data_IF_628396002298
#
_entry.id   IF_628396002298
#
_cell.length_a   1.000
_cell.length_b   1.000
_cell.length_c   1.000
_cell.angle_alpha   90.00
_cell.angle_beta   90.00
_cell.angle_gamma   90.00
#
_symmetry.space_group_name_H-M   'P 1'
#
loop_
_entity.id
_entity.type
_entity.pdbx_description
1 polymer ?
#
# COMPACT_ATOMS: atom_id res chain seq x y z
N UNK A 1 28.48 -68.34 17.23
CA UNK A 1 29.16 -67.01 17.24
C UNK A 1 29.40 -66.40 15.92
N UNK A 2 28.17 -65.35 15.42
CA UNK A 2 28.52 -65.10 14.65
C UNK A 2 28.38 -63.17 14.94
N UNK A 3 28.69 -62.40 14.05
CA UNK A 3 28.81 -60.83 14.59
C UNK A 3 27.81 -60.20 14.05
N UNK A 4 27.00 -59.91 14.53
CA UNK A 4 26.03 -58.74 14.16
C UNK A 4 26.83 -57.58 13.81
N UNK A 5 26.42 -56.83 12.36
CA UNK A 5 26.63 -55.73 11.76
C UNK A 5 25.50 -54.32 11.93
N UNK A 6 25.69 -53.82 12.74
CA UNK A 6 25.14 -52.83 12.71
C UNK A 6 24.89 -51.63 11.36
N UNK A 7 24.12 -51.46 10.64
CA UNK A 7 23.78 -51.07 9.65
C UNK A 7 23.52 -49.42 10.28
N UNK A 8 23.77 -48.48 10.73
CA UNK A 8 23.32 -47.27 10.75
C UNK A 8 22.77 -46.54 9.28
N UNK A 9 21.11 -46.51 9.09
CA UNK A 9 21.00 -45.95 8.01
C UNK A 9 20.64 -44.65 8.50
N UNK A 10 21.36 -43.64 7.99
CA UNK A 10 21.17 -42.08 8.41
C UNK A 10 20.14 -41.52 7.87
N UNK A 11 18.46 -41.40 8.19
CA UNK A 11 17.54 -40.39 7.87
C UNK A 11 18.09 -39.22 7.51
N UNK A 12 18.65 -38.60 6.13
CA UNK A 12 18.49 -37.15 5.58
C UNK A 12 16.81 -36.63 5.63
N UNK A 13 16.63 -35.76 7.30
CA UNK A 13 15.58 -35.13 6.88
C UNK A 13 15.54 -33.68 5.88
N UNK A 14 15.30 -34.18 4.42
CA UNK A 14 15.53 -32.98 3.94
C UNK A 14 14.14 -31.97 4.22
N UNK A 15 14.86 -30.45 5.02
CA UNK A 15 13.47 -30.03 5.43
C UNK A 15 13.28 -28.95 4.20
N UNK A 16 12.32 -29.22 3.15
CA UNK A 16 11.65 -28.12 2.45
C UNK A 16 11.07 -27.79 3.04
N UNK A 17 11.93 -26.45 2.76
CA UNK A 17 11.66 -24.75 2.90
C UNK A 17 10.27 -24.43 2.24
N UNK A 18 9.16 -24.92 2.15
CA UNK A 18 7.90 -24.83 1.90
C UNK A 18 7.63 -23.83 2.74
N UNK A 19 8.17 -22.20 2.45
CA UNK A 19 7.39 -20.45 2.97
C UNK A 19 6.06 -20.61 1.90
N UNK A 20 5.61 -20.15 2.59
CA UNK A 20 4.33 -19.35 1.82
C UNK A 20 4.41 -18.71 0.43
N UNK A 21 4.24 -19.52 -0.52
CA UNK A 21 4.39 -18.29 -1.73
C UNK A 21 3.29 -17.67 -2.01
N UNK A 22 3.50 -16.03 -1.79
CA UNK A 22 2.52 -15.17 -1.97
C UNK A 22 1.78 -15.68 -3.62
N UNK A 23 0.47 -15.60 -3.23
CA UNK A 23 -0.56 -15.84 -3.87
C UNK A 23 -0.22 -15.08 -5.19
N UNK A 24 0.17 -15.34 -6.25
CA UNK A 24 0.62 -14.87 -7.74
C UNK A 24 -1.02 -13.91 -8.22
N UNK A 25 -1.22 -13.12 -7.78
CA UNK A 25 -2.36 -12.44 -8.03
C UNK A 25 -2.70 -13.15 -9.82
N UNK A 26 -3.97 -12.84 -9.84
CA UNK A 26 -4.12 -13.07 -10.92
C UNK A 26 -3.73 -11.79 -11.98
N UNK A 27 -2.82 -11.80 -12.63
CA UNK A 27 -2.26 -10.46 -13.16
C UNK A 27 -2.77 -10.39 -14.41
N UNK A 28 -3.30 -8.89 -14.21
CA UNK A 28 -3.58 -7.88 -15.06
C UNK A 28 -3.10 -8.31 -16.30
N UNK A 29 -3.63 -8.19 -17.63
CA UNK A 29 -2.40 -9.03 -18.27
C UNK A 29 -1.84 -7.81 -18.84
N UNK A 30 -0.62 -7.75 -19.14
CA UNK A 30 -0.12 -6.34 -20.46
C UNK A 30 -0.73 -6.50 -21.52
N UNK A 31 -0.66 -5.41 -22.57
CA UNK A 31 -1.11 -4.94 -23.19
C UNK A 31 -0.16 -3.64 -24.00
N UNK A 32 0.20 -3.32 -25.77
CA UNK A 32 0.84 -2.09 -25.48
C UNK A 32 0.10 -1.36 -25.76
N UNK A 33 0.98 -0.16 -24.92
CA UNK A 33 0.23 0.71 -24.46
C UNK A 33 -0.73 1.99 -25.76
N UNK A 34 -0.19 1.95 -27.20
CA UNK A 34 -0.88 2.44 -28.37
C UNK A 34 -2.33 1.76 -28.45
N UNK A 35 -2.22 0.51 -28.39
CA UNK A 35 -3.73 -0.64 -28.27
C UNK A 35 -4.98 0.03 -27.00
N UNK A 36 -4.40 0.53 -25.87
CA UNK A 36 -5.07 1.20 -25.24
C UNK A 36 -5.48 2.44 -25.35
N UNK A 37 -4.37 3.05 -25.98
CA UNK A 37 -4.95 4.75 -26.29
C UNK A 37 -3.86 5.32 -25.72
N UNK A 38 -2.64 5.27 -25.34
CA UNK A 38 -1.50 5.39 -24.53
C UNK A 38 -0.49 5.74 -25.40
N UNK A 39 0.53 6.65 -25.08
CA UNK A 39 1.35 7.24 -26.24
C UNK A 39 2.71 6.50 -24.97
N UNK A 40 3.13 5.60 -26.08
CA UNK A 40 4.16 4.42 -25.38
C UNK A 40 5.76 5.40 -25.39
N UNK A 41 5.72 6.42 -25.88
CA UNK A 41 6.56 7.38 -25.70
C UNK A 41 6.82 7.94 -24.24
N UNK A 42 5.97 8.50 -24.20
CA UNK A 42 5.86 8.98 -23.09
C UNK A 42 5.83 8.33 -21.62
N UNK A 43 5.02 7.02 -21.52
CA UNK A 43 5.30 5.90 -20.42
C UNK A 43 6.55 5.61 -20.40
N UNK A 44 7.52 5.40 -21.38
CA UNK A 44 8.83 4.94 -21.57
C UNK A 44 9.77 6.40 -20.70
N UNK A 45 9.50 7.74 -21.60
CA UNK A 45 10.12 8.65 -20.65
C UNK A 45 10.34 8.53 -19.07
N UNK A 46 8.34 8.46 -18.33
CA UNK A 46 8.07 8.73 -17.19
C UNK A 46 8.98 7.44 -16.36
N UNK A 47 9.10 6.39 -17.12
CA UNK A 47 9.77 5.19 -16.41
C UNK A 47 11.49 5.46 -16.05
N UNK A 48 12.01 6.47 -17.14
CA UNK A 48 13.42 6.51 -17.82
C UNK A 48 13.35 7.82 -16.27
N UNK A 49 12.05 8.55 -16.05
CA UNK A 49 12.43 9.59 -15.00
C UNK A 49 12.33 9.18 -14.04
N UNK A 50 11.93 8.03 -13.27
CA UNK A 50 11.74 7.46 -12.29
C UNK A 50 12.86 6.56 -11.60
N UNK A 51 13.68 6.34 -12.91
CA UNK A 51 14.96 5.55 -12.61
C UNK A 51 15.71 6.67 -12.25
N UNK A 52 16.09 8.15 -12.63
CA UNK A 52 16.77 9.09 -12.62
C UNK A 52 16.69 9.43 -10.88
N UNK A 53 15.34 9.48 -10.54
CA UNK A 53 15.21 10.28 -9.29
C UNK A 53 15.19 9.36 -8.31
N UNK A 54 15.47 7.67 -8.80
CA UNK A 54 16.03 6.71 -7.77
C UNK A 54 17.37 6.45 -7.54
N UNK A 55 18.65 6.92 -8.82
CA UNK A 55 19.58 6.94 -9.09
C UNK A 55 19.82 8.59 -7.66
N UNK A 56 19.42 9.53 -7.92
CA UNK A 56 19.40 10.63 -7.53
C UNK A 56 19.27 10.22 -5.84
N UNK A 57 18.60 9.30 -5.37
CA UNK A 57 18.52 9.14 -4.05
C UNK A 57 17.13 9.68 -3.36
N UNK A 58 16.39 10.23 -4.15
CA UNK A 58 15.18 10.57 -4.06
C UNK A 58 14.07 9.37 -3.24
N UNK A 59 14.50 8.40 -3.54
CA UNK A 59 13.75 7.32 -3.11
C UNK A 59 14.78 5.81 -3.81
N UNK A 60 14.67 4.84 -2.37
CA UNK A 60 15.66 3.65 -3.01
C UNK A 60 14.68 2.81 -3.95
N UNK A 61 13.53 2.71 -4.20
CA UNK A 61 12.92 2.12 -5.63
C UNK A 61 11.49 2.18 -5.51
N UNK A 62 11.10 1.95 -6.22
CA UNK A 62 9.48 1.94 -6.97
C UNK A 62 9.34 0.72 -7.87
N UNK A 63 7.79 0.84 -7.57
CA UNK A 63 7.11 -0.10 -9.08
C UNK A 63 6.12 0.89 -9.28
N UNK A 64 6.22 1.31 -11.22
CA UNK A 64 5.38 1.70 -11.92
C UNK A 64 4.04 0.91 -12.80
N UNK A 65 3.04 1.06 -12.28
CA UNK A 65 1.53 0.07 -13.20
C UNK A 65 0.85 1.42 -13.11
N UNK A 66 0.77 1.08 -14.76
CA UNK A 66 -0.22 1.92 -15.49
C UNK A 66 -1.38 1.10 -16.52
N UNK A 67 -3.14 1.41 -15.91
CA UNK A 67 -3.46 0.38 -16.87
C UNK A 67 -4.78 0.83 -17.41
N UNK A 68 -5.43 1.01 -18.72
CA UNK A 68 -6.59 0.83 -18.91
C UNK A 68 -7.53 -0.18 -19.66
N UNK A 69 -8.80 -0.42 -19.33
CA UNK A 69 -9.61 -1.44 -20.10
C UNK A 69 -9.29 -2.91 -18.81
N UNK A 70 -9.06 -2.40 -17.93
CA UNK A 70 -8.46 -3.86 -17.42
C UNK A 70 -7.24 -4.87 -17.56
N UNK A 71 -6.26 -3.55 -18.55
CA UNK A 71 -5.15 -4.16 -18.75
C UNK A 71 -3.89 -3.54 -18.60
N UNK A 72 -2.91 -3.96 -18.30
CA UNK A 72 -1.65 -2.98 -18.13
C UNK A 72 -1.04 -2.71 -19.51
N UNK A 73 -0.50 -1.41 -18.91
CA UNK A 73 0.22 -0.76 -20.38
C UNK A 73 1.67 -0.85 -20.10
N UNK A 74 1.77 -0.59 -19.33
CA UNK A 74 3.38 -0.40 -18.44
C UNK A 74 2.97 -1.08 -16.51
N UNK A 75 4.12 -1.95 -16.24
CA UNK A 75 4.55 -2.16 -15.55
C UNK A 75 6.21 -2.36 -14.88
N UNK A 76 6.31 -1.41 -14.21
CA UNK A 76 7.79 -1.10 -14.38
C UNK A 76 8.92 -0.87 -12.79
N UNK A 77 9.19 -2.48 -12.68
CA UNK A 77 10.01 -2.08 -11.26
C UNK A 77 11.31 -0.93 -11.49
N UNK A 78 11.60 -0.28 -10.47
CA UNK A 78 13.18 0.38 -10.48
C UNK A 78 13.77 0.55 -9.03
N UNK A 79 15.03 0.83 -9.03
CA UNK A 79 15.89 0.49 -8.27
C UNK A 79 15.73 -0.51 -7.24
N UNK A 80 16.28 -0.24 -5.87
CA UNK A 80 16.08 -1.08 -4.58
C UNK A 80 15.75 -0.76 -3.72
N UNK A 81 15.56 -2.05 -2.58
CA UNK A 81 14.69 -1.91 -1.87
C UNK A 81 15.11 -1.57 -0.61
N UNK A 82 16.19 -0.68 -0.40
CA UNK A 82 16.43 0.24 0.85
C UNK A 82 17.90 1.00 0.24
N UNK A 83 18.09 2.13 0.95
CA UNK A 83 19.45 2.94 0.68
C UNK A 83 20.74 1.92 1.15
N UNK A 84 20.58 1.29 1.68
CA UNK A 84 21.77 0.09 2.63
C UNK A 84 21.42 -1.07 1.99
N UNK A 85 20.18 -1.82 1.23
CA UNK A 85 19.68 -2.88 0.72
C UNK A 85 19.66 -2.30 -0.70
N UNK A 86 20.06 -3.18 -1.53
CA UNK A 86 20.72 -3.11 -2.88
C UNK A 86 20.25 -4.54 -3.84
N UNK A 87 19.04 -4.86 -3.01
CA UNK A 87 18.01 -6.00 -3.86
C UNK A 87 17.31 -5.26 -4.56
N UNK A 88 17.33 -5.88 -5.78
CA UNK A 88 16.44 -5.47 -7.04
C UNK A 88 14.90 -5.50 -6.38
N UNK A 89 14.14 -4.26 -6.95
CA UNK A 89 12.87 -3.89 -6.42
C UNK A 89 12.37 -4.56 -8.20
N UNK A 90 11.03 -5.91 -7.66
CA UNK A 90 10.48 -6.60 -8.32
C UNK A 90 9.23 -6.57 -8.62
N UNK A 91 8.90 -6.42 -10.15
CA UNK A 91 6.65 -6.27 -10.15
C UNK A 91 5.65 -7.04 -8.80
N UNK A 92 6.43 -7.95 -8.58
CA UNK A 92 5.77 -8.65 -7.03
C UNK A 92 6.06 -8.52 -6.10
N UNK A 93 7.32 -7.34 -5.63
CA UNK A 93 7.76 -6.58 -4.50
C UNK A 93 6.85 -6.27 -3.62
N UNK A 94 6.99 -7.17 -2.03
CA UNK A 94 5.73 -6.12 -0.92
C UNK A 94 5.90 -4.92 -0.32
N UNK A 95 5.39 -4.24 -0.54
CA UNK A 95 5.59 -3.05 0.38
C UNK A 95 4.20 -2.96 1.37
N UNK A 96 4.45 -1.87 2.44
CA UNK A 96 3.59 -1.79 3.39
C UNK A 96 2.58 -0.66 3.41
N UNK A 97 1.61 -0.73 2.72
CA UNK A 97 0.41 0.01 2.32
C UNK A 97 0.46 1.13 3.14
N UNK A 98 0.61 1.75 4.39
CA UNK A 98 0.47 2.21 4.96
C UNK A 98 -0.81 2.87 5.19
N UNK A 99 -0.79 4.54 4.78
CA UNK A 99 -1.39 4.84 4.60
C UNK A 99 -2.65 4.67 3.81
N UNK A 100 -2.69 3.71 2.69
CA UNK A 100 -3.56 3.28 1.71
C UNK A 100 -4.61 2.41 2.63
N UNK A 101 -4.26 1.90 3.85
CA UNK A 101 -4.61 0.64 4.59
C UNK A 101 -6.23 1.82 4.99
N UNK A 102 -6.28 3.33 4.84
CA UNK A 102 -7.39 3.78 5.18
C UNK A 102 -8.82 3.78 4.29
N UNK A 103 -7.85 3.78 3.00
CA UNK A 103 -8.97 3.87 1.56
C UNK A 103 -9.54 2.38 1.45
N UNK A 104 -8.24 1.85 1.36
CA UNK A 104 -8.86 0.02 0.87
C UNK A 104 -9.52 -0.76 2.09
N UNK A 105 -8.96 -0.31 3.82
CA UNK A 105 -9.67 -1.32 4.25
C UNK A 105 -10.86 -0.37 5.06
N UNK A 106 -10.38 0.81 5.45
CA UNK A 106 -11.15 1.05 6.52
C UNK A 106 -12.80 2.12 5.89
N UNK A 107 -11.84 2.71 4.69
CA UNK A 107 -13.58 3.31 4.30
C UNK A 107 -14.39 2.37 3.40
N UNK A 108 -13.87 1.12 3.11
CA UNK A 108 -14.79 0.09 2.57
C UNK A 108 -15.64 -0.73 3.53
N UNK A 109 -15.06 -0.98 4.76
CA UNK A 109 -15.63 -1.08 6.18
C UNK A 109 -16.46 -0.56 6.72
N UNK A 110 -16.31 1.07 6.76
CA UNK A 110 -16.88 1.82 6.80
C UNK A 110 -18.54 2.37 5.59
N UNK A 111 -18.24 1.92 4.34
CA UNK A 111 -18.89 2.16 3.74
C UNK A 111 -20.23 1.05 3.89
N UNK A 112 -19.35 -0.44 3.73
CA UNK A 112 -20.82 -1.38 4.14
C UNK A 112 -21.43 -0.86 5.17
N UNK A 113 -20.89 -0.45 6.63
CA UNK A 113 -21.79 -0.30 7.29
C UNK A 113 -22.83 0.93 7.35
N UNK A 114 -22.51 1.55 6.68
CA UNK A 114 -23.58 3.04 5.99
C UNK A 114 -24.94 1.80 5.43
N UNK A 115 -24.39 1.02 4.19
CA UNK A 115 -25.03 0.31 3.69
C UNK A 115 -26.45 -0.21 4.40
N UNK A 116 -25.62 -0.85 5.03
CA UNK A 116 -26.48 -1.86 6.40
C UNK A 116 -27.02 -0.71 7.18
N UNK A 117 -27.01 0.27 7.59
CA UNK A 117 -27.46 1.36 7.85
C UNK A 117 -26.95 1.70 9.63
N UNK A 118 -25.85 1.21 9.88
CA UNK A 118 -25.60 0.95 10.95
C UNK A 118 -24.45 2.29 11.47
N UNK A 119 -23.90 2.83 10.23
CA UNK A 119 -23.31 4.27 10.52
C UNK A 119 -24.05 5.07 9.67
N UNK A 120 -24.04 6.40 10.05
CA UNK A 120 -24.24 7.62 9.48
C UNK A 120 -23.44 8.32 9.71
N UNK A 121 -23.18 8.72 8.42
CA UNK A 121 -21.61 9.46 8.27
C UNK A 121 -21.91 11.34 8.65
N UNK A 122 -23.22 12.06 8.92
CA UNK A 122 -23.43 13.56 9.50
C UNK A 122 -23.56 12.84 10.75
N UNK A 123 -24.21 11.47 11.24
CA UNK A 123 -24.33 11.48 13.00
C UNK A 123 -23.38 12.08 13.46
N UNK A 124 -23.01 12.47 14.87
CA UNK A 124 -22.37 13.22 15.82
C UNK A 124 -21.63 11.57 15.95
N UNK A 125 -20.17 11.82 15.74
CA UNK A 125 -19.34 11.10 16.63
C UNK A 125 -19.18 10.03 17.74
N UNK A 126 -19.95 11.19 18.96
CA UNK A 126 -20.48 10.25 19.76
C UNK A 126 -21.09 9.48 20.43
N UNK A 127 -22.19 9.67 18.78
CA UNK A 127 -22.99 7.93 19.45
C UNK A 127 -22.30 6.94 18.63
N UNK A 128 -21.25 6.86 18.20
CA UNK A 128 -20.94 5.77 18.17
C UNK A 128 -19.57 5.30 18.71
N UNK A 129 -19.10 6.19 19.27
CA UNK A 129 -17.39 6.11 20.09
C UNK A 129 -17.86 7.11 21.27
N UNK A 130 -18.52 6.30 22.67
CA UNK A 130 -17.92 7.42 23.74
C UNK A 130 -16.78 8.63 23.87
N UNK A 131 -17.29 9.81 24.20
CA UNK A 131 -16.23 10.80 23.88
C UNK A 131 -14.91 10.66 24.96
N UNK A 132 -13.96 10.68 24.01
CA UNK A 132 -12.51 10.71 25.03
C UNK A 132 -12.31 11.66 25.72
N UNK A 133 -11.92 11.54 27.06
CA UNK A 133 -11.89 12.80 27.59
C UNK A 133 -11.43 14.40 27.13
N UNK A 134 -12.07 15.50 27.40
CA UNK A 134 -11.51 16.27 26.64
C UNK A 134 -10.47 16.91 26.89
N UNK A 135 -9.39 17.39 25.77
CA UNK A 135 -8.72 17.93 25.68
C UNK A 135 -8.46 19.09 26.70
N UNK A 136 -8.12 19.12 27.71
CA UNK A 136 -8.04 20.50 28.71
C UNK A 136 -8.14 21.56 27.66
N UNK A 137 -9.34 22.37 28.11
CA UNK A 137 -9.56 23.42 27.41
C UNK A 137 -10.14 23.69 26.06
N UNK A 138 -10.54 22.65 25.63
CA UNK A 138 -10.77 22.92 23.95
C UNK A 138 -12.49 23.01 23.92
N UNK A 139 -13.37 23.18 23.12
CA UNK A 139 -14.92 23.43 23.56
C UNK A 139 -15.10 21.94 22.58
N UNK A 140 -16.63 21.51 22.96
CA UNK A 140 -16.82 19.99 22.88
C UNK A 140 -17.49 19.99 21.23
N UNK A 141 -16.74 19.98 20.54
CA UNK A 141 -16.76 19.95 18.84
C UNK A 141 -18.00 18.34 18.51
N UNK A 142 -19.22 19.09 17.95
CA UNK A 142 -19.93 18.09 17.50
C UNK A 142 -19.24 17.74 16.10
N UNK A 143 -18.04 17.18 16.15
CA UNK A 143 -17.44 16.54 14.89
C UNK A 143 -18.47 14.91 14.43
N UNK A 144 -18.86 15.07 12.99
CA UNK A 144 -19.14 13.97 12.50
C UNK A 144 -18.00 13.46 11.39
N UNK A 145 -18.20 12.28 10.86
CA UNK A 145 -17.24 11.11 10.32
C UNK A 145 -16.89 12.29 8.69
N UNK A 146 -17.56 12.89 8.15
CA UNK A 146 -17.59 13.43 7.43
C UNK A 146 -16.65 14.67 6.95
N UNK A 147 -16.88 15.30 8.35
CA UNK A 147 -15.89 16.69 8.72
C UNK A 147 -14.72 16.80 8.78
N UNK A 148 -13.56 15.49 8.76
CA UNK A 148 -12.56 15.64 9.35
C UNK A 148 -11.40 16.48 7.91
N UNK A 149 -12.02 16.26 6.65
CA UNK A 149 -11.84 16.68 5.26
C UNK A 149 -11.68 17.87 4.82
N UNK A 150 -12.42 18.77 5.42
CA UNK A 150 -12.26 20.12 5.78
C UNK A 150 -10.62 20.96 5.90
N UNK A 151 -10.10 21.45 4.98
CA UNK A 151 -8.40 22.27 6.10
C UNK A 151 -8.70 23.31 6.90
N UNK A 152 -8.50 23.37 7.89
CA UNK A 152 -8.48 24.19 8.74
C UNK A 152 -8.10 25.82 8.46
N UNK A 153 -8.73 26.68 8.79
CA UNK A 153 -8.51 27.67 8.57
C UNK A 153 -7.26 27.86 9.31
N UNK A 154 -6.00 28.82 8.90
CA UNK A 154 -5.05 29.25 9.68
C UNK A 154 -5.55 30.18 10.77
N UNK A 155 -4.90 29.79 11.71
CA UNK A 155 -4.89 30.95 12.94
C UNK A 155 -4.62 32.56 12.19
N UNK A 156 -5.31 33.46 11.86
CA UNK A 156 -4.92 34.56 11.79
C UNK A 156 -4.59 35.21 12.63
N UNK A 157 -3.22 35.12 13.01
CA UNK A 157 -2.21 36.21 14.23
C UNK A 157 -2.15 37.65 12.99
N UNK A 158 -3.42 38.13 13.60
CA UNK A 158 -2.90 39.84 12.76
C UNK A 158 -2.73 40.35 13.84
N UNK A 159 -0.97 40.72 13.88
CA UNK A 159 -0.04 41.82 14.37
C UNK A 159 -0.82 43.29 13.62
N UNK A 160 -0.95 44.15 13.68
CA UNK A 160 -1.08 45.40 13.78
C UNK A 160 0.66 46.41 13.63
N UNK A 161 1.05 46.45 12.67
CA UNK A 161 1.94 47.65 12.53
C UNK A 161 1.01 48.93 12.40
#
# INVERSE_FOLDING_TARGET
MRPLRCALIGLVVACSSGGPTPPKSAGIPLAPARSLGLDSARLTAVVSYLAAESDSGAFPGAVLAVGRHGRLAALAPVGHYGVDDRRPVEAGTLYDLASLTKVVALTTACMILVDEGRLALDAPIARYVPEPRPRRGGPRSRRSIRRRCSPRPARATATPI
#
